data_IF_287050976775
#
_entry.id   IF_287050976775
#
_cell.length_a   1.000
_cell.length_b   1.000
_cell.length_c   1.000
_cell.angle_alpha   90.00
_cell.angle_beta   90.00
_cell.angle_gamma   90.00
#
_symmetry.space_group_name_H-M   'P 1'
#
loop_
_entity.id
_entity.type
_entity.pdbx_description
1 polymer ?
#
# COMPACT_ATOMS: atom_id res chain seq x y z
N UNK A 1 -5.35 3.58 -2.72
CA UNK A 1 -6.77 3.11 -2.46
C UNK A 1 -6.88 2.76 -3.83
N UNK A 2 -6.75 3.87 -4.45
CA UNK A 2 -6.85 3.30 -6.55
C UNK A 2 -6.36 2.20 -6.74
N UNK A 3 -5.69 1.54 -6.14
CA UNK A 3 -4.93 -0.18 -6.71
C UNK A 3 -5.81 -1.45 -6.05
N UNK A 4 -7.06 -1.39 -5.50
CA UNK A 4 -7.53 -1.99 -4.37
C UNK A 4 -8.23 -3.00 -5.23
N UNK A 5 -8.96 -2.88 -6.79
CA UNK A 5 -10.02 -3.44 -7.53
C UNK A 5 -9.47 -4.21 -8.47
N UNK A 6 -8.66 -4.40 -8.42
CA UNK A 6 -7.83 -5.34 -9.93
C UNK A 6 -7.37 -6.36 -9.60
N UNK A 7 -7.82 -7.44 -9.84
CA UNK A 7 -7.61 -8.54 -10.36
C UNK A 7 -8.63 -9.75 -9.95
N UNK A 8 -9.55 -9.99 -11.22
CA UNK A 8 -10.19 -10.98 -11.81
C UNK A 8 -11.94 -10.90 -12.36
N UNK A 9 -12.17 -11.09 -13.33
CA UNK A 9 -13.11 -10.72 -14.07
C UNK A 9 -14.66 -10.62 -12.84
N UNK A 10 -14.64 -8.86 -12.96
CA UNK A 10 -15.80 -8.39 -12.10
C UNK A 10 -17.33 -8.74 -12.73
N UNK A 11 -17.68 -9.37 -13.91
CA UNK A 11 -18.62 -9.33 -15.03
C UNK A 11 -19.58 -10.48 -14.69
N UNK A 12 -19.29 -11.68 -14.14
CA UNK A 12 -19.55 -12.96 -13.73
C UNK A 12 -20.08 -13.21 -12.22
N UNK A 13 -19.46 -12.78 -11.31
CA UNK A 13 -19.18 -12.61 -9.69
C UNK A 13 -20.86 -12.24 -9.04
N UNK A 14 -21.37 -11.54 -9.86
CA UNK A 14 -22.90 -11.13 -9.24
C UNK A 14 -24.42 -12.13 -8.95
N UNK A 15 -24.35 -13.04 -8.93
CA UNK A 15 -25.64 -13.90 -8.65
C UNK A 15 -24.93 -15.13 -7.74
N UNK A 16 -25.54 -14.89 -6.21
CA UNK A 16 -25.58 -15.96 -5.84
C UNK A 16 -25.88 -16.20 -4.31
N UNK A 17 -26.51 -16.04 -3.48
CA UNK A 17 -26.17 -16.82 -1.95
C UNK A 17 -25.97 -18.40 -2.47
N UNK A 18 -24.63 -19.38 -2.27
CA UNK A 18 -24.29 -20.62 -2.00
C UNK A 18 -25.79 -21.33 -1.78
N UNK A 19 -25.98 -21.54 -3.09
CA UNK A 19 -27.04 -22.74 -3.57
C UNK A 19 -26.33 -24.20 -3.14
N UNK A 20 -26.49 -24.73 -2.05
CA UNK A 20 -25.88 -26.07 -2.15
C UNK A 20 -25.77 -27.23 -3.16
N UNK A 21 -25.48 -27.07 -4.60
CA UNK A 21 -25.06 -27.56 -5.32
C UNK A 21 -25.86 -29.63 -5.27
N UNK A 22 -26.78 -29.72 -5.58
CA UNK A 22 -27.08 -31.40 -5.67
C UNK A 22 -26.34 -32.16 -6.48
N UNK A 23 -25.23 -32.31 -5.83
CA UNK A 23 -24.05 -33.46 -6.17
C UNK A 23 -22.72 -33.37 -5.49
N UNK A 24 -22.57 -32.19 -5.23
CA UNK A 24 -21.02 -32.06 -4.44
C UNK A 24 -21.35 -32.41 -2.44
N UNK A 25 -20.92 -33.03 -2.11
CA UNK A 25 -21.35 -33.28 -0.54
C UNK A 25 -20.11 -31.98 -0.06
N UNK A 26 -20.48 -30.79 -0.19
CA UNK A 26 -19.93 -30.01 1.01
C UNK A 26 -20.73 -30.25 2.19
N UNK A 27 -19.59 -30.82 3.15
CA UNK A 27 -20.05 -31.43 4.18
C UNK A 27 -19.91 -30.54 5.45
N UNK A 28 -18.90 -29.26 5.37
CA UNK A 28 -19.11 -28.67 6.72
C UNK A 28 -18.93 -27.08 6.09
N UNK A 29 -19.69 -26.07 7.04
CA UNK A 29 -18.99 -24.61 6.64
C UNK A 29 -18.12 -24.59 8.07
N UNK A 30 -16.95 -23.91 8.06
CA UNK A 30 -16.08 -23.74 8.97
C UNK A 30 -15.78 -22.31 9.36
N UNK A 31 -15.45 -22.36 10.27
CA UNK A 31 -15.12 -20.53 11.09
C UNK A 31 -13.88 -19.85 9.58
N UNK A 32 -14.21 -18.54 9.41
CA UNK A 32 -13.46 -17.34 8.40
C UNK A 32 -13.62 -18.07 6.90
N UNK A 33 -14.75 -17.99 6.87
CA UNK A 33 -15.61 -18.50 5.58
C UNK A 33 -14.87 -19.52 4.68
N UNK A 34 -14.29 -20.52 4.95
CA UNK A 34 -14.27 -21.88 5.16
C UNK A 34 -14.74 -23.18 4.96
N UNK A 35 -14.53 -23.84 4.22
CA UNK A 35 -15.24 -25.51 3.81
C UNK A 35 -14.38 -26.02 3.66
N UNK A 36 -15.57 -27.19 4.06
CA UNK A 36 -14.79 -28.63 3.83
C UNK A 36 -15.53 -29.48 3.03
N UNK A 37 -14.99 -29.82 2.03
CA UNK A 37 -15.66 -31.11 1.29
C UNK A 37 -15.15 -32.27 1.60
N UNK A 38 -15.60 -33.70 1.64
CA UNK A 38 -15.13 -34.65 1.84
C UNK A 38 -16.05 -35.85 1.13
N UNK A 39 -14.96 -36.65 0.18
CA UNK A 39 -14.31 -37.05 -0.99
C UNK A 39 -14.78 -38.95 -0.60
N UNK A 40 -15.45 -39.81 -1.12
CA UNK A 40 -15.51 -40.72 -0.68
C UNK A 40 -13.99 -41.64 -1.28
N UNK A 41 -13.42 -42.22 -1.25
CA UNK A 41 -12.43 -42.92 -2.35
C UNK A 41 -12.22 -44.26 -2.35
N UNK A 42 -12.91 -45.17 -3.45
CA UNK A 42 -13.30 -46.76 -3.43
C UNK A 42 -11.76 -47.13 -3.89
N UNK A 43 -11.40 -48.82 -2.81
CA UNK A 43 -10.56 -49.09 -3.40
C UNK A 43 -10.28 -49.41 -4.76
N UNK A 44 -11.37 -49.52 -5.40
CA UNK A 44 -11.36 -49.32 -7.59
C UNK A 44 -9.93 -48.02 -8.07
N UNK A 45 -10.92 -46.82 -7.44
CA UNK A 45 -9.97 -45.37 -7.20
C UNK A 45 -8.60 -45.49 -6.95
N UNK A 46 -8.31 -45.91 -5.71
CA UNK A 46 -7.15 -46.03 -5.12
C UNK A 46 -5.83 -47.07 -6.07
N UNK A 47 -6.43 -48.27 -6.74
CA UNK A 47 -5.79 -48.88 -7.12
C UNK A 47 -5.93 -48.20 -8.50
N UNK A 48 -6.23 -47.80 -9.50
CA UNK A 48 -6.12 -46.88 -10.67
C UNK A 48 -5.04 -45.82 -10.41
N UNK A 49 -5.08 -45.29 -9.06
CA UNK A 49 -4.06 -44.54 -8.63
C UNK A 49 -2.75 -44.72 -8.67
N UNK A 50 -2.75 -46.09 -7.72
CA UNK A 50 -1.35 -46.74 -7.39
C UNK A 50 -0.87 -47.02 -8.86
N UNK A 51 -1.47 -47.44 -10.24
CA UNK A 51 -1.28 -47.62 -11.70
C UNK A 51 0.08 -46.62 -11.98
N UNK A 52 -1.49 -45.42 -11.81
CA UNK A 52 -0.71 -43.82 -12.62
C UNK A 52 0.68 -43.70 -11.72
N UNK A 53 0.69 -43.42 -10.05
CA UNK A 53 1.76 -43.18 -9.40
C UNK A 53 3.06 -44.05 -10.03
N UNK A 54 2.70 -45.59 -9.69
CA UNK A 54 3.57 -46.20 -10.61
C UNK A 54 4.37 -46.29 -11.47
N UNK A 55 3.78 -45.90 -13.17
CA UNK A 55 4.62 -45.72 -14.16
C UNK A 55 5.52 -44.25 -13.57
N UNK A 56 5.01 -43.07 -12.81
CA UNK A 56 5.76 -41.98 -12.47
C UNK A 56 7.06 -42.39 -12.04
N UNK A 57 6.67 -42.88 -10.78
CA UNK A 57 8.01 -43.40 -9.64
C UNK A 57 8.83 -44.43 -10.18
N UNK A 58 8.26 -45.11 -10.87
CA UNK A 58 9.52 -46.55 -11.84
C UNK A 58 10.20 -45.86 -12.84
N UNK A 59 9.93 -44.39 -13.39
CA UNK A 59 10.54 -43.62 -14.59
C UNK A 59 11.69 -42.82 -13.73
N UNK A 60 11.81 -42.84 -12.36
CA UNK A 60 12.81 -42.18 -11.61
C UNK A 60 13.58 -43.08 -10.83
N UNK A 61 13.24 -44.39 -11.03
CA UNK A 61 14.28 -45.10 -10.08
C UNK A 61 14.88 -46.01 -11.32
N UNK A 62 16.17 -46.69 -10.84
CA UNK A 62 16.73 -47.70 -11.81
C UNK A 62 16.91 -49.15 -10.38
N UNK A 63 16.23 -50.34 -11.06
CA UNK A 63 15.96 -51.89 -10.69
C UNK A 63 17.09 -52.46 -10.70
N UNK A 64 17.95 -53.52 -10.02
CA UNK A 64 18.74 -54.01 -11.09
C UNK A 64 18.01 -55.10 -11.28
N UNK A 65 18.98 -55.65 -13.15
CA UNK A 65 18.07 -56.14 -13.81
C UNK A 65 17.68 -55.52 -14.47
N UNK A 66 16.48 -54.04 -14.24
CA UNK A 66 15.78 -53.66 -15.35
C UNK A 66 16.49 -52.37 -15.57
N UNK A 67 16.32 -51.93 -17.16
CA UNK A 67 16.33 -50.22 -17.61
C UNK A 67 15.55 -49.53 -17.07
N UNK A 68 15.93 -48.07 -16.28
CA UNK A 68 15.11 -46.92 -16.18
C UNK A 68 13.69 -47.27 -16.46
N UNK A 69 12.87 -47.26 -15.57
CA UNK A 69 10.83 -46.34 -15.74
C UNK A 69 11.18 -48.13 -16.98
N UNK A 70 10.73 -49.50 -16.75
CA UNK A 70 11.02 -50.24 -17.26
C UNK A 70 10.98 -51.79 -16.61
N UNK A 71 10.87 -51.80 -14.82
CA UNK A 71 10.48 -52.64 -14.18
C UNK A 71 9.26 -52.86 -14.24
N UNK A 72 8.78 -54.10 -14.07
CA UNK A 72 7.30 -54.45 -13.75
C UNK A 72 6.69 -54.07 -12.36
N UNK A 73 5.70 -53.85 -12.17
CA UNK A 73 5.33 -53.12 -10.92
C UNK A 73 5.19 -54.56 -9.71
N UNK A 74 4.75 -55.73 -10.01
CA UNK A 74 5.46 -56.17 -8.78
C UNK A 74 6.82 -56.44 -8.04
N UNK A 75 7.94 -56.22 -9.25
CA UNK A 75 9.25 -56.19 -9.02
C UNK A 75 9.59 -55.08 -8.14
N UNK A 76 8.71 -53.77 -9.00
CA UNK A 76 8.79 -52.24 -7.82
C UNK A 76 8.11 -52.62 -6.62
N UNK A 77 7.35 -53.04 -6.07
CA UNK A 77 6.46 -53.22 -4.98
C UNK A 77 7.79 -54.08 -3.96
N UNK A 78 7.74 -55.24 -5.22
CA UNK A 78 8.96 -56.14 -3.77
C UNK A 78 10.00 -55.21 -3.13
N UNK A 79 10.71 -54.68 -3.95
CA UNK A 79 12.08 -53.68 -4.12
C UNK A 79 11.60 -52.51 -2.74
N UNK A 80 10.43 -52.36 -2.97
CA UNK A 80 10.34 -50.42 -2.20
C UNK A 80 9.03 -50.51 -1.33
N UNK A 81 8.47 -51.07 -1.27
CA UNK A 81 6.98 -51.54 -0.89
C UNK A 81 5.85 -50.84 -1.65
N UNK A 82 4.67 -51.20 -1.50
CA UNK A 82 3.46 -50.63 -2.17
C UNK A 82 3.83 -49.23 -1.50
N UNK A 83 4.02 -48.93 -0.11
CA UNK A 83 3.55 -47.99 0.40
C UNK A 83 4.15 -46.86 0.29
N UNK A 84 5.26 -46.68 -0.71
CA UNK A 84 6.25 -46.04 -1.58
C UNK A 84 5.71 -45.51 -2.44
N UNK A 85 4.39 -45.66 -2.76
CA UNK A 85 3.42 -45.35 -4.45
C UNK A 85 2.12 -44.55 -3.94
N UNK A 86 1.72 -44.56 -2.31
CA UNK A 86 0.51 -43.78 -1.42
C UNK A 86 0.88 -42.16 -1.71
N UNK A 87 1.93 -41.12 -1.53
CA UNK A 87 2.25 -40.32 -1.76
C UNK A 87 1.70 -39.91 -3.33
N UNK A 88 2.14 -40.55 -4.00
CA UNK A 88 2.01 -40.15 -5.50
C UNK A 88 0.89 -40.54 -5.97
N UNK A 89 -0.19 -41.61 -5.48
CA UNK A 89 -1.43 -41.82 -5.72
C UNK A 89 -2.37 -41.41 -5.00
N UNK A 90 -2.45 -40.78 -3.88
CA UNK A 90 -2.72 -39.67 -3.07
C UNK A 90 -3.31 -38.38 -3.66
N UNK A 91 -1.69 -37.90 -4.76
CA UNK A 91 -1.51 -36.53 -5.35
C UNK A 91 -2.42 -36.37 -6.43
N UNK A 92 -2.46 -38.17 -6.88
CA UNK A 92 -3.59 -38.07 -8.21
C UNK A 92 -4.77 -38.01 -7.84
N UNK A 93 -5.40 -38.48 -6.79
CA UNK A 93 -6.83 -38.51 -6.36
C UNK A 93 -7.32 -37.14 -6.10
N UNK A 94 -6.30 -36.46 -5.11
CA UNK A 94 -6.87 -35.23 -4.97
C UNK A 94 -6.46 -34.03 -5.90
N UNK A 95 -5.80 -34.23 -7.10
CA UNK A 95 -5.49 -32.95 -8.34
C UNK A 95 -6.99 -34.09 -8.86
N UNK A 96 -7.23 -34.75 -8.98
CA UNK A 96 -8.69 -35.15 -9.25
C UNK A 96 -10.10 -34.73 -8.75
N UNK A 97 -10.21 -34.93 -7.47
CA UNK A 97 -11.18 -33.62 -6.72
C UNK A 97 -10.99 -32.55 -6.67
N UNK A 98 -9.75 -31.61 -6.59
CA UNK A 98 -9.75 -30.43 -7.14
C UNK A 98 -10.35 -30.05 -8.47
N UNK A 99 -10.23 -30.51 -9.26
CA UNK A 99 -10.55 -31.18 -10.99
C UNK A 99 -12.11 -30.81 -10.86
N UNK A 100 -12.62 -32.13 -9.96
CA UNK A 100 -14.32 -31.98 -10.00
C UNK A 100 -14.91 -30.94 -9.47
N UNK A 101 -14.15 -29.88 -8.24
CA UNK A 101 -14.61 -28.94 -7.71
C UNK A 101 -14.75 -27.43 -8.63
N UNK A 102 -13.53 -27.61 -9.47
CA UNK A 102 -13.28 -26.34 -10.27
C UNK A 102 -14.62 -26.48 -11.73
N UNK A 103 -14.93 -27.84 -11.69
CA UNK A 103 -15.91 -28.48 -13.28
C UNK A 103 -17.17 -27.87 -12.58
N UNK A 104 -17.54 -27.46 -11.15
CA UNK A 104 -19.00 -27.10 -11.10
C UNK A 104 -18.63 -25.22 -11.00
N UNK A 105 -19.34 -24.66 -11.82
CA UNK A 105 -19.11 -23.54 -12.24
C UNK A 105 -19.39 -22.62 -11.32
N UNK A 106 -20.21 -22.56 -10.45
CA UNK A 106 -20.83 -21.76 -9.34
C UNK A 106 -19.38 -22.27 -8.28
N UNK A 107 -19.00 -23.51 -7.55
CA UNK A 107 -18.28 -23.21 -6.77
C UNK A 107 -16.89 -22.60 -6.92
N UNK A 108 -16.43 -22.89 -8.16
CA UNK A 108 -15.12 -22.62 -9.17
C UNK A 108 -14.93 -20.87 -8.42
N UNK A 109 -16.30 -20.13 -8.92
CA UNK A 109 -16.27 -18.81 -8.77
C UNK A 109 -16.42 -18.24 -7.02
N UNK A 110 -16.59 -18.75 -6.49
CA UNK A 110 -16.64 -18.47 -4.76
C UNK A 110 -14.89 -19.17 -4.24
N UNK A 111 -14.61 -19.83 -4.97
CA UNK A 111 -13.32 -20.24 -4.07
C UNK A 111 -12.07 -19.11 -4.23
N UNK A 112 -11.84 -18.79 -3.17
CA UNK A 112 -11.06 -17.67 -3.37
C UNK A 112 -9.30 -18.05 -2.19
N UNK A 113 -8.71 -19.38 -1.74
CA UNK A 113 -8.09 -19.64 -1.26
C UNK A 113 -7.30 -21.35 -2.08
N UNK A 114 -6.46 -21.63 -1.52
CA UNK A 114 -5.41 -22.54 -1.41
C UNK A 114 -6.80 -23.79 -1.32
N UNK A 115 -6.54 -25.21 -1.75
CA UNK A 115 -7.09 -26.46 -1.15
C UNK A 115 -5.61 -27.10 -0.37
N UNK A 116 -6.56 -27.41 1.00
CA UNK A 116 -5.53 -28.09 2.24
C UNK A 116 -6.15 -29.36 2.15
N UNK A 117 -5.36 -30.40 1.76
CA UNK A 117 -6.01 -31.74 1.87
C UNK A 117 -5.30 -32.30 3.23
N UNK A 118 -6.42 -33.26 3.53
CA UNK A 118 -6.49 -34.31 4.74
C UNK A 118 -6.77 -35.44 4.52
N UNK A 119 -6.61 -36.44 5.01
CA UNK A 119 -7.30 -37.89 5.15
C UNK A 119 -8.03 -38.36 6.77
N UNK A 120 -9.21 -38.34 6.18
CA UNK A 120 -10.54 -38.52 7.31
C UNK A 120 -10.32 -40.56 7.80
N UNK A 121 -9.42 -40.63 7.65
CA UNK A 121 -9.17 -41.83 8.32
C UNK A 121 -7.77 -41.91 9.68
N UNK A 122 -8.44 -42.47 10.89
CA UNK A 122 -8.07 -42.74 12.07
C UNK A 122 -7.44 -44.31 11.62
N UNK A 123 -7.55 -44.97 10.23
CA UNK A 123 -6.64 -45.94 10.35
C UNK A 123 -5.55 -45.89 9.36
N UNK A 124 -4.35 -46.39 9.23
CA UNK A 124 -3.50 -46.72 8.11
C UNK A 124 -4.43 -46.68 7.09
N UNK A 125 -3.64 -45.95 5.78
CA UNK A 125 -4.15 -46.43 4.06
C UNK A 125 -3.60 -47.73 4.30
N UNK A 126 -4.52 -48.57 3.32
CA UNK A 126 -3.99 -50.13 3.22
C UNK A 126 -5.01 -49.88 1.44
N UNK A 127 -4.04 -51.01 1.05
CA UNK A 127 -4.77 -51.13 -0.39
C UNK A 127 -5.66 -51.87 -0.13
N UNK A 128 -6.57 -52.07 -1.19
CA UNK A 128 -7.57 -52.91 -1.31
C UNK A 128 -8.68 -52.39 -0.07
N UNK A 129 -9.28 -51.60 0.50
CA UNK A 129 -9.55 -50.22 1.59
C UNK A 129 -10.42 -49.46 1.10
N UNK A 130 -11.66 -48.97 1.23
CA UNK A 130 -12.49 -47.60 1.16
C UNK A 130 -12.15 -46.75 2.00
N UNK A 131 -11.78 -45.16 1.70
CA UNK A 131 -11.32 -44.54 2.55
C UNK A 131 -11.61 -43.16 1.94
N UNK A 132 -11.80 -42.13 2.88
CA UNK A 132 -12.28 -40.73 3.09
C UNK A 132 -11.12 -39.69 2.80
N UNK A 133 -11.26 -38.65 1.85
CA UNK A 133 -10.62 -37.34 1.71
C UNK A 133 -10.98 -36.42 1.94
N UNK A 134 -10.57 -34.88 2.39
CA UNK A 134 -11.44 -33.92 2.78
C UNK A 134 -10.44 -32.83 2.13
N UNK A 135 -10.89 -32.33 1.41
CA UNK A 135 -10.42 -30.80 0.84
C UNK A 135 -11.07 -29.24 1.23
N UNK A 136 -10.09 -28.65 2.05
CA UNK A 136 -10.46 -27.66 3.15
C UNK A 136 -10.02 -26.16 2.39
N UNK A 137 -10.99 -25.61 1.95
CA UNK A 137 -10.48 -24.20 0.81
C UNK A 137 -11.25 -22.95 1.14
N UNK A 138 -10.73 -21.67 1.21
CA UNK A 138 -11.45 -20.33 1.80
C UNK A 138 -12.24 -19.81 0.45
N UNK A 139 -13.49 -19.87 1.05
CA UNK A 139 -14.40 -19.15 -0.31
C UNK A 139 -14.63 -17.71 -0.08
N UNK A 140 -15.58 -16.79 -0.76
CA UNK A 140 -15.98 -15.98 -0.56
C UNK A 140 -16.59 -15.46 0.62
N UNK A 141 -16.75 -14.64 1.42
CA UNK A 141 -17.24 -14.17 2.51
C UNK A 141 -18.49 -13.64 2.15
N UNK A 142 -19.35 -13.86 2.86
CA UNK A 142 -21.25 -13.74 3.00
C UNK A 142 -20.99 -12.09 3.70
N UNK A 143 -21.67 -11.31 2.91
CA UNK A 143 -21.66 -9.59 3.77
C UNK A 143 -22.81 -9.48 4.54
N UNK A 144 -23.04 -8.58 5.44
CA UNK A 144 -23.85 -8.50 5.90
C UNK A 144 -23.70 -6.44 6.15
N UNK A 145 -24.84 -5.49 5.95
CA UNK A 145 -24.46 -4.41 6.34
C UNK A 145 -25.53 -3.69 6.51
N UNK A 146 -25.61 -3.71 7.89
CA UNK A 146 -26.60 -3.10 8.69
C UNK A 146 -27.17 -1.68 8.35
N UNK A 147 -26.25 -0.56 7.92
CA UNK A 147 -26.50 0.37 7.73
C UNK A 147 -24.88 0.99 7.36
N UNK A 148 -25.02 1.49 6.15
CA UNK A 148 -23.71 2.24 4.86
C UNK A 148 -24.85 3.66 4.59
N UNK A 149 -26.19 4.09 4.57
CA UNK A 149 -26.61 4.98 3.84
C UNK A 149 -27.27 6.09 5.29
N UNK A 150 -27.05 7.43 4.99
CA UNK A 150 -27.14 8.12 6.48
C UNK A 150 -26.00 8.39 7.85
N UNK A 151 -24.89 8.11 7.28
CA UNK A 151 -23.94 8.57 7.98
C UNK A 151 -23.32 9.72 8.04
N UNK A 152 -23.47 10.24 9.73
CA UNK A 152 -23.06 11.36 9.96
C UNK A 152 -21.31 11.44 9.82
N UNK A 153 -21.29 13.15 8.26
CA UNK A 153 -19.55 13.52 8.71
C UNK A 153 -19.96 14.75 9.06
N UNK A 154 -18.60 15.05 9.63
CA UNK A 154 -18.19 16.51 9.92
C UNK A 154 -18.01 17.47 9.06
N UNK A 155 -18.53 18.44 8.87
CA UNK A 155 -18.28 19.38 7.54
C UNK A 155 -16.89 20.10 8.05
N UNK A 156 -16.06 20.70 7.42
CA UNK A 156 -14.75 21.35 7.91
C UNK A 156 -14.95 23.27 6.97
N UNK A 157 -14.37 23.87 7.37
CA UNK A 157 -14.80 25.64 7.04
C UNK A 157 -13.48 25.04 5.97
N UNK A 158 -14.47 26.27 4.46
CA UNK A 158 -13.60 25.35 3.47
C UNK A 158 -12.75 26.66 2.92
N UNK A 159 -13.45 28.14 3.04
CA UNK A 159 -13.06 29.14 2.79
C UNK A 159 -11.31 29.47 3.56
N UNK A 160 -10.68 30.18 2.56
CA UNK A 160 -9.60 30.54 2.94
C UNK A 160 -9.03 31.98 3.54
N UNK A 161 -8.03 31.92 4.71
CA UNK A 161 -7.96 32.77 5.49
C UNK A 161 -7.71 33.88 5.02
N UNK A 162 -7.06 35.52 4.90
CA UNK A 162 -6.43 36.34 4.74
C UNK A 162 -4.89 36.03 4.81
N UNK A 163 -4.49 35.36 6.31
CA UNK A 163 -3.24 35.10 6.16
C UNK A 163 -2.46 33.52 5.66
N UNK A 164 -3.41 32.72 5.38
CA UNK A 164 -2.77 31.76 4.55
C UNK A 164 -3.09 32.11 3.08
N UNK A 165 -3.47 33.16 2.64
CA UNK A 165 -3.39 34.07 0.94
C UNK A 165 -2.80 34.73 0.84
N UNK A 166 -2.12 35.14 2.43
CA UNK A 166 -0.76 36.05 2.22
C UNK A 166 0.34 35.37 2.70
N UNK A 167 0.21 34.12 3.33
CA UNK A 167 1.33 33.46 3.21
C UNK A 167 1.67 32.31 1.90
N UNK A 168 0.72 32.61 1.01
CA UNK A 168 0.77 31.43 -0.16
C UNK A 168 1.64 32.82 -1.11
N UNK A 169 1.15 33.89 -1.16
CA UNK A 169 1.66 35.33 -1.79
C UNK A 169 3.49 35.28 -1.22
N UNK A 170 3.86 35.57 0.10
CA UNK A 170 5.20 35.57 0.24
C UNK A 170 5.81 34.12 0.40
N UNK A 171 5.24 32.98 -0.03
CA UNK A 171 6.29 32.07 -0.74
C UNK A 171 6.50 32.25 -2.04
N UNK A 172 5.58 32.99 -2.99
CA UNK A 172 5.89 33.12 -4.28
C UNK A 172 7.16 34.52 -4.43
N UNK A 173 7.12 35.29 -3.87
CA UNK A 173 8.02 36.76 -3.48
C UNK A 173 9.11 35.56 -3.21
N UNK A 174 9.26 35.11 -2.25
CA UNK A 174 10.45 34.32 -2.05
C UNK A 174 11.21 33.32 -2.95
N UNK A 175 10.46 33.11 -4.15
CA UNK A 175 11.47 32.94 -4.97
C UNK A 175 12.06 33.92 -5.84
N UNK A 176 11.78 35.16 -5.98
CA UNK A 176 12.79 36.21 -6.51
C UNK A 176 13.18 37.15 -5.26
N UNK A 177 13.42 36.83 -3.82
CA UNK A 177 13.88 37.54 -2.89
C UNK A 177 15.52 38.08 -3.06
N UNK A 178 15.85 39.00 -2.92
CA UNK A 178 17.22 38.71 -3.49
C UNK A 178 17.72 39.01 -1.79
N UNK A 179 19.58 38.49 -1.60
CA UNK A 179 20.01 38.77 -0.38
C UNK A 179 20.78 39.97 -0.50
N UNK A 180 20.54 40.92 0.61
CA UNK A 180 21.02 42.22 0.31
C UNK A 180 22.12 41.69 1.56
N UNK A 181 22.88 42.61 1.74
CA UNK A 181 23.90 42.85 3.43
C UNK A 181 22.79 43.71 4.42
N UNK A 182 22.86 43.78 5.47
CA UNK A 182 21.61 44.11 6.46
C UNK A 182 22.58 45.51 6.91
N UNK A 183 21.74 46.54 6.64
CA UNK A 183 22.85 47.69 7.69
C UNK A 183 23.57 47.57 8.64
N UNK A 184 22.42 47.22 9.74
CA UNK A 184 23.01 46.65 11.12
C UNK A 184 24.27 45.60 11.35
N UNK A 185 24.21 45.27 10.33
CA UNK A 185 25.00 43.59 10.84
C UNK A 185 24.93 42.92 12.08
N UNK A 186 23.92 42.83 12.36
CA UNK A 186 23.04 41.89 13.43
C UNK A 186 21.75 40.95 13.19
N UNK A 187 23.09 39.95 13.66
CA UNK A 187 21.77 38.55 13.04
C UNK A 187 20.67 38.38 13.80
N UNK A 188 19.65 38.31 13.04
CA UNK A 188 18.12 37.85 13.41
C UNK A 188 17.45 36.56 12.86
N UNK A 189 15.94 36.30 13.60
CA UNK A 189 15.52 35.69 12.63
C UNK A 189 15.08 35.42 11.69
N UNK A 190 15.60 34.60 10.53
CA UNK A 190 15.28 34.83 9.09
C UNK A 190 16.37 35.31 8.41
N UNK A 191 17.43 35.48 8.72
CA UNK A 191 18.62 36.22 8.10
C UNK A 191 19.76 35.27 7.93
N UNK A 192 20.29 35.53 6.80
CA UNK A 192 21.68 34.53 6.23
C UNK A 192 22.90 35.21 6.88
N UNK A 193 23.13 34.14 7.56
CA UNK A 193 24.70 34.39 8.49
C UNK A 193 25.51 33.82 7.42
N UNK A 194 26.75 34.32 6.73
CA UNK A 194 27.86 34.03 6.50
C UNK A 194 28.84 33.91 7.73
N UNK A 195 29.31 32.73 8.20
CA UNK A 195 30.67 32.31 9.07
C UNK A 195 31.30 31.74 9.14
N UNK A 196 32.27 31.41 10.15
CA UNK A 196 33.53 30.55 9.73
C UNK A 196 33.11 29.41 11.35
N UNK A 197 33.16 28.05 11.37
CA UNK A 197 32.78 27.61 12.72
C UNK A 197 34.10 26.71 12.80
N UNK A 198 34.46 26.06 13.99
CA UNK A 198 35.24 25.16 14.58
C UNK A 198 34.57 24.35 15.87
N UNK A 199 33.86 23.14 15.19
CA UNK A 199 33.13 22.10 16.59
C UNK A 199 34.47 21.71 17.42
N UNK A 200 34.60 21.78 18.92
CA UNK A 200 35.19 20.72 19.78
C UNK A 200 34.23 19.89 20.64
N UNK A 201 34.84 18.08 21.06
CA UNK A 201 34.06 18.00 22.01
C UNK A 201 35.02 17.69 23.12
N UNK A 202 35.23 17.96 24.01
CA UNK A 202 35.90 17.58 24.92
C UNK A 202 37.45 18.43 24.95
N UNK A 203 37.75 19.69 23.82
CA UNK A 203 38.39 20.19 23.83
C UNK A 203 39.38 20.07 22.45
N UNK A 204 38.52 18.46 21.99
CA UNK A 204 39.00 18.37 20.75
C UNK A 204 38.29 18.47 19.69
N UNK A 205 39.00 18.91 18.66
CA UNK A 205 38.17 19.41 17.61
C UNK A 205 38.05 17.66 16.67
N UNK A 206 36.83 17.43 15.70
CA UNK A 206 36.25 16.61 15.43
C UNK A 206 36.02 16.76 14.05
N UNK A 207 35.85 15.30 13.09
CA UNK A 207 35.55 15.56 11.71
C UNK A 207 34.45 16.14 11.47
N UNK A 208 34.37 17.00 10.19
CA UNK A 208 33.10 17.59 10.08
C UNK A 208 32.56 18.63 10.78
N UNK A 209 33.27 19.15 11.83
CA UNK A 209 32.81 20.45 12.87
C UNK A 209 33.29 21.57 12.91
N UNK A 210 34.21 21.72 11.15
CA UNK A 210 35.02 22.77 10.76
C UNK A 210 34.29 23.07 9.08
N UNK A 211 34.50 24.54 8.89
CA UNK A 211 33.39 24.92 7.91
C UNK A 211 34.08 26.36 8.08
N UNK A 212 34.82 27.30 6.35
CA UNK A 212 34.73 28.34 6.54
C UNK A 212 34.31 28.94 5.50
N UNK A 213 33.36 29.93 5.52
CA UNK A 213 32.45 31.18 4.89
C UNK A 213 31.08 30.20 4.52
N UNK A 214 30.62 29.05 5.49
CA UNK A 214 29.09 28.70 5.68
C UNK A 214 28.18 29.73 5.85
N UNK A 215 27.54 29.52 4.66
CA UNK A 215 26.11 30.14 4.78
C UNK A 215 24.96 29.78 5.26
N UNK A 216 24.49 30.47 6.20
CA UNK A 216 23.27 29.34 6.70
C UNK A 216 21.83 30.52 7.00
N UNK A 217 20.62 30.20 6.66
CA UNK A 217 19.63 31.08 6.96
C UNK A 217 19.22 30.74 8.46
N UNK A 218 19.05 31.44 9.56
CA UNK A 218 19.17 31.85 11.08
C UNK A 218 17.55 31.21 10.91
N UNK A 219 17.47 30.13 11.75
CA UNK A 219 15.59 29.76 11.89
C UNK A 219 15.72 28.64 11.33
N UNK A 220 16.46 27.86 9.77
CA UNK A 220 16.14 26.85 8.89
C UNK A 220 16.24 25.49 9.78
N UNK A 221 17.05 25.33 11.35
CA UNK A 221 16.87 24.08 11.86
C UNK A 221 18.38 23.16 10.95
N UNK A 222 18.74 23.59 10.10
CA UNK A 222 19.67 22.81 9.25
C UNK A 222 20.69 21.92 10.24
N UNK A 223 20.79 23.24 11.72
CA UNK A 223 21.88 22.74 12.76
C UNK A 223 21.64 22.37 14.15
N UNK A 224 22.49 21.79 14.61
CA UNK A 224 22.07 20.84 16.01
C UNK A 224 20.92 22.09 16.96
N UNK A 225 20.00 21.55 17.43
CA UNK A 225 19.38 22.47 18.66
C UNK A 225 19.94 23.32 19.25
N UNK A 226 19.72 24.47 19.45
CA UNK A 226 20.38 25.28 20.53
C UNK A 226 21.28 26.54 19.84
N UNK A 227 22.11 25.78 18.32
CA UNK A 227 22.85 26.45 17.94
C UNK A 227 22.64 28.32 16.96
N UNK A 228 21.63 28.07 16.08
CA UNK A 228 20.90 28.69 15.19
C UNK A 228 20.25 30.25 16.64
N UNK A 229 19.90 29.91 17.56
CA UNK A 229 19.53 30.58 18.81
C UNK A 229 20.15 31.45 19.28
N UNK A 230 21.59 31.16 19.28
CA UNK A 230 22.50 31.32 20.26
C UNK A 230 23.40 32.05 19.45
N UNK A 231 23.15 32.22 18.29
CA UNK A 231 23.76 33.17 16.73
C UNK A 231 22.92 34.58 16.50
N UNK A 232 21.70 34.44 17.20
CA UNK A 232 20.61 35.42 17.26
C UNK A 232 21.21 36.71 18.00
N UNK A 233 21.47 37.95 17.57
CA UNK A 233 22.27 38.98 18.20
C UNK A 233 23.87 39.30 18.10
N UNK A 234 24.35 38.10 17.31
CA UNK A 234 25.56 38.67 17.11
C UNK A 234 25.63 39.20 15.82
N UNK A 235 27.02 40.23 15.98
CA UNK A 235 27.30 40.73 15.00
C UNK A 235 28.12 40.58 13.94
N UNK A 236 28.49 41.10 12.42
CA UNK A 236 29.77 41.00 12.05
C UNK A 236 30.81 40.71 12.74
N UNK A 237 31.87 40.26 12.32
CA UNK A 237 33.31 40.14 12.76
C UNK A 237 33.34 39.95 14.13
N UNK A 238 32.07 39.08 15.11
CA UNK A 238 32.25 39.10 16.48
C UNK A 238 32.53 37.59 16.31
N UNK A 239 33.30 36.90 17.34
CA UNK A 239 33.59 35.50 17.91
C UNK A 239 33.16 35.26 19.19
N UNK A 240 32.17 34.11 18.96
CA UNK A 240 31.55 33.74 20.67
C UNK A 240 31.85 32.38 20.27
N UNK A 241 31.88 31.80 21.19
CA UNK A 241 31.78 29.89 21.72
C UNK A 241 30.41 29.92 22.03
N UNK A 242 29.94 28.66 21.19
CA UNK A 242 28.23 28.30 20.99
C UNK A 242 28.41 27.19 21.99
N UNK A 243 27.52 26.83 22.78
CA UNK A 243 27.43 25.38 23.67
C UNK A 243 26.75 24.69 23.32
N UNK A 244 26.60 23.57 22.84
CA UNK A 244 25.58 23.10 22.54
C UNK A 244 25.80 21.51 22.90
N UNK A 245 24.18 20.64 22.72
CA UNK A 245 24.52 19.53 23.11
C UNK A 245 23.83 18.31 21.80
N UNK A 246 24.73 17.02 21.48
CA UNK A 246 24.53 17.06 20.45
C UNK A 246 22.64 16.10 20.65
N UNK A 247 21.97 15.72 20.02
CA UNK A 247 20.92 14.81 19.99
C UNK A 247 21.11 13.37 20.01
N UNK A 248 20.50 12.83 21.23
CA UNK A 248 21.30 11.29 21.62
C UNK A 248 20.93 10.48 20.02
N UNK A 249 19.85 10.78 19.31
CA UNK A 249 19.36 10.13 18.40
C UNK A 249 20.46 10.68 16.96
N UNK A 250 21.73 11.05 17.26
CA UNK A 250 22.80 11.60 16.61
C UNK A 250 23.28 10.86 14.97
N UNK A 251 23.71 11.21 13.75
CA UNK A 251 23.75 9.94 12.78
C UNK A 251 25.42 9.72 13.40
N UNK A 252 26.16 10.24 13.66
CA UNK A 252 27.51 9.78 14.29
C UNK A 252 27.39 9.82 15.67
N UNK A 253 27.66 8.57 16.03
CA UNK A 253 27.09 7.72 17.42
C UNK A 253 28.21 8.21 18.58
N UNK A 254 29.20 7.90 17.86
CA UNK A 254 30.69 9.32 18.59
C UNK A 254 30.31 10.82 19.61
N UNK A 255 29.50 11.51 19.04
CA UNK A 255 29.12 12.60 19.01
C UNK A 255 27.91 12.73 19.65
N UNK A 256 27.17 11.69 19.89
CA UNK A 256 25.78 11.20 19.83
C UNK A 256 25.65 11.77 21.61
N UNK A 257 24.97 12.95 21.95
CA UNK A 257 24.52 12.93 23.70
C UNK A 257 25.56 13.82 24.32
N UNK A 258 26.57 14.11 23.42
CA UNK A 258 28.07 14.86 24.24
C UNK A 258 27.48 16.57 23.97
N UNK A 259 28.43 17.32 25.13
CA UNK A 259 28.61 18.74 24.67
C UNK A 259 29.69 19.06 23.90
N UNK A 260 29.08 19.99 22.87
CA UNK A 260 30.13 20.58 22.13
C UNK A 260 30.24 22.40 22.45
N UNK A 261 31.30 22.58 21.94
CA UNK A 261 31.97 24.14 21.75
C UNK A 261 32.20 24.28 20.53
N UNK A 262 31.50 24.74 19.55
CA UNK A 262 31.83 25.82 18.24
C UNK A 262 31.98 27.35 18.67
N UNK A 263 33.24 27.67 18.10
CA UNK A 263 33.97 28.71 18.02
C UNK A 263 33.59 29.14 16.86
N UNK A 264 32.47 30.33 16.45
CA UNK A 264 31.69 30.86 15.48
C UNK A 264 32.78 31.97 15.31
N UNK A 265 32.68 32.85 13.71
CA UNK A 265 33.38 34.12 13.67
C UNK A 265 32.19 34.44 12.39
N UNK A 266 31.46 35.20 13.04
CA UNK A 266 30.79 35.89 11.87
C UNK A 266 31.10 37.06 10.93
N UNK A 267 30.93 36.89 9.34
CA UNK A 267 31.19 37.77 8.69
C UNK A 267 30.77 38.53 7.84
N UNK A 268 29.69 38.08 7.59
CA UNK A 268 28.44 39.08 7.04
C UNK A 268 27.28 38.71 7.05
N UNK A 269 26.45 39.55 7.17
CA UNK A 269 24.68 39.56 7.36
C UNK A 269 23.91 40.36 6.67
N UNK A 270 23.05 38.72 5.72
CA UNK A 270 22.05 39.20 4.72
C UNK A 270 20.84 39.43 5.06
N UNK A 271 20.20 39.76 5.03
CA UNK A 271 18.42 39.77 4.97
C UNK A 271 18.05 39.31 3.95
N UNK A 272 16.67 38.70 3.79
CA UNK A 272 15.91 38.08 2.68
C UNK A 272 14.80 39.43 2.36
N UNK A 273 15.17 40.68 1.20
CA UNK A 273 14.35 41.62 1.08
C UNK A 273 13.43 40.90 -0.57
N UNK A 274 12.02 40.71 0.16
CA UNK A 274 11.15 40.57 -0.77
C UNK A 274 10.96 41.26 -1.95
N UNK A 275 10.56 41.03 -3.02
CA UNK A 275 10.44 42.08 -4.04
C UNK A 275 9.11 43.04 -3.32
N UNK A 276 9.00 43.85 -3.82
CA UNK A 276 7.31 44.71 -3.49
C UNK A 276 6.41 44.32 -4.26
N UNK A 277 4.97 43.82 -3.48
CA UNK A 277 3.67 43.09 -3.90
C UNK A 277 3.41 44.04 -4.52
N UNK A 278 3.66 44.91 -6.22
CA UNK A 278 2.89 45.69 -7.39
C UNK A 278 1.73 45.38 -8.19
N UNK A 279 1.23 45.95 -8.79
CA UNK A 279 -0.19 45.34 -10.04
C UNK A 279 1.44 44.92 -11.03
N UNK A 280 2.46 45.71 -11.09
CA UNK A 280 3.46 45.00 -12.24
C UNK A 280 4.00 44.02 -11.96
N UNK A 281 4.31 43.57 -10.76
CA UNK A 281 4.88 42.27 -10.43
C UNK A 281 3.98 40.86 -10.52
N UNK A 282 2.40 41.49 -10.36
CA UNK A 282 1.47 40.24 -10.30
C UNK A 282 1.42 40.16 -11.81
N UNK A 283 1.02 41.18 -12.63
CA UNK A 283 1.19 40.88 -14.29
C UNK A 283 2.87 40.26 -14.58
N UNK A 284 3.69 40.38 -13.85
CA UNK A 284 5.15 39.53 -14.62
C UNK A 284 4.72 38.24 -14.39
N UNK A 285 3.67 38.02 -13.29
CA UNK A 285 3.97 36.47 -13.09
C UNK A 285 3.04 35.52 -13.98
N UNK A 286 2.87 36.23 -15.09
CA UNK A 286 1.68 35.71 -16.96
C UNK A 286 1.42 34.28 -16.02
N UNK A 287 0.37 34.55 -14.91
CA UNK A 287 -0.55 33.91 -14.61
C UNK A 287 -1.88 34.37 -15.77
N UNK A 288 -2.71 33.50 -15.86
CA UNK A 288 -3.90 33.64 -16.75
C UNK A 288 -4.84 34.54 -16.04
N UNK A 289 -5.45 35.94 -16.17
CA UNK A 289 -6.66 36.30 -15.91
C UNK A 289 -6.13 37.41 -14.63
N UNK A 290 -4.95 37.47 -14.63
CA UNK A 290 -4.07 38.15 -13.43
C UNK A 290 -2.93 39.32 -13.76
N UNK A 291 -3.42 40.46 -13.50
CA UNK A 291 -2.89 41.61 -13.97
C UNK A 291 -2.76 42.62 -13.01
N UNK A 292 -3.20 42.09 -11.64
CA UNK A 292 -3.45 42.93 -10.61
C UNK A 292 -2.84 42.59 -8.90
N UNK A 293 -2.30 42.77 -8.07
CA UNK A 293 -2.78 42.37 -6.83
C UNK A 293 -4.05 41.98 -6.11
N UNK A 294 -4.81 42.77 -6.66
CA UNK A 294 -6.47 41.95 -6.23
C UNK A 294 -6.88 40.50 -6.76
N UNK A 295 -6.78 40.63 -8.15
CA UNK A 295 -6.66 39.84 -8.93
C UNK A 295 -5.68 38.00 -8.28
N UNK A 296 -4.18 38.68 -7.96
CA UNK A 296 -3.39 37.67 -7.85
C UNK A 296 -4.35 37.14 -6.27
N UNK A 297 -4.36 37.93 -5.44
CA UNK A 297 -4.83 37.47 -3.73
C UNK A 297 -6.35 36.48 -4.39
N UNK A 298 -7.34 37.18 -5.27
CA UNK A 298 -8.72 36.30 -5.55
C UNK A 298 -8.24 35.14 -6.38
N UNK A 299 -7.39 34.76 -7.28
CA UNK A 299 -6.64 33.68 -7.72
C UNK A 299 -5.93 32.83 -7.01
N UNK A 300 -5.25 33.10 -5.90
CA UNK A 300 -5.16 32.36 -4.34
C UNK A 300 -5.81 31.85 -3.56
N UNK A 301 -6.57 32.55 -3.20
CA UNK A 301 -8.09 32.00 -3.05
C UNK A 301 -8.78 30.49 -2.90
N UNK A 302 -8.99 31.28 -4.69
CA UNK A 302 -9.89 30.10 -5.32
C UNK A 302 -8.66 29.17 -5.27
N UNK A 303 -7.71 29.03 -5.47
CA UNK A 303 -6.52 27.69 -5.26
C UNK A 303 -6.24 27.25 -4.13
N UNK A 304 -6.61 27.38 -2.94
CA UNK A 304 -6.32 27.46 -1.90
C UNK A 304 -7.90 26.56 -1.05
N UNK A 305 -8.91 27.66 -1.74
CA UNK A 305 -10.33 26.75 -1.35
C UNK A 305 -10.68 25.51 -2.13
N UNK A 306 -9.99 25.60 -3.42
CA UNK A 306 -10.23 24.39 -4.41
C UNK A 306 -9.37 23.40 -3.81
N UNK A 307 -8.26 23.35 -3.37
CA UNK A 307 -7.14 22.19 -2.80
C UNK A 307 -7.95 22.05 -1.50
N UNK A 308 -8.45 22.71 -0.19
CA UNK A 308 -9.42 22.67 0.76
C UNK A 308 -10.72 21.61 0.46
N UNK A 309 -11.29 22.04 -0.76
CA UNK A 309 -12.54 21.17 -0.91
C UNK A 309 -12.10 20.27 -1.48
N UNK A 310 -10.93 19.62 -2.18
CA UNK A 310 -10.51 18.14 -2.54
C UNK A 310 -9.98 17.49 -1.64
N UNK A 311 -9.26 17.94 -0.57
CA UNK A 311 -8.67 17.41 0.99
C UNK A 311 -10.02 16.96 1.72
N UNK A 312 -11.48 17.84 2.16
CA UNK A 312 -12.57 17.66 2.68
C UNK A 312 -12.55 16.46 2.09
N UNK A 313 -12.95 16.78 0.78
CA UNK A 313 -13.84 15.69 0.20
C UNK A 313 -13.35 14.17 0.07
N UNK A 314 -11.69 13.95 0.24
CA UNK A 314 -11.51 12.79 0.57
C UNK A 314 -11.42 12.53 1.89
N UNK A 315 -11.17 13.28 3.16
CA UNK A 315 -11.48 13.09 4.45
C UNK A 315 -12.52 12.56 4.17
N UNK A 316 -13.50 13.23 4.10
CA UNK A 316 -15.25 12.41 4.19
C UNK A 316 -15.18 11.56 3.84
N UNK A 317 -14.61 10.66 2.69
CA UNK A 317 -14.74 10.07 1.65
C UNK A 317 -14.44 8.80 2.76
N UNK A 318 -13.19 9.09 3.37
CA UNK A 318 -11.95 8.07 4.15
C UNK A 318 -12.95 7.90 5.33
N UNK A 319 -13.40 8.77 5.95
CA UNK A 319 -14.19 8.60 6.97
C UNK A 319 -15.78 7.87 7.14
N UNK A 320 -16.07 8.38 5.80
CA UNK A 320 -17.66 7.52 5.82
C UNK A 320 -17.06 5.79 5.22
N UNK A 321 -16.15 5.66 4.20
CA UNK A 321 -15.60 4.28 4.42
C UNK A 321 -15.62 3.60 5.41
N UNK A 322 -14.36 4.27 6.35
CA UNK A 322 -14.54 3.66 7.77
C UNK A 322 -15.64 3.34 8.27
N UNK A 323 -16.52 4.22 8.79
CA UNK A 323 -17.61 4.05 9.39
C UNK A 323 -18.56 2.60 8.53
N UNK A 324 -18.44 2.65 7.46
CA UNK A 324 -19.15 1.22 6.57
C UNK A 324 -18.33 0.06 7.06
N UNK A 325 -16.95 0.26 7.02
CA UNK A 325 -16.40 -1.19 7.14
C UNK A 325 -16.60 -1.37 8.64
N UNK A 326 -16.63 -0.22 9.52
CA UNK A 326 -16.67 -0.66 10.92
C UNK A 326 -18.17 -1.18 10.90
N UNK A 327 -19.12 -1.17 10.28
CA UNK A 327 -20.51 -1.40 10.88
C UNK A 327 -20.83 -2.42 9.89
N UNK A 328 -20.03 -2.90 9.21
CA UNK A 328 -19.84 -4.25 8.25
C UNK A 328 -19.38 -5.94 8.80
N UNK A 329 -20.31 -6.11 9.02
CA UNK A 329 -20.37 -8.09 9.69
C UNK A 329 -19.44 -8.83 8.63
N UNK A 330 -18.34 -9.51 8.16
CA UNK A 330 -17.96 -10.11 7.53
C UNK A 330 -17.12 -11.11 8.38
N UNK A 331 -17.91 -12.20 7.94
CA UNK A 331 -16.38 -13.42 8.16
C UNK A 331 -15.44 -13.64 7.33
N UNK A 332 -14.04 -13.06 7.78
CA UNK A 332 -12.66 -12.93 6.38
C UNK A 332 -12.16 -13.95 6.04
N UNK A 333 -12.07 -14.63 4.92
CA UNK A 333 -11.06 -15.62 4.88
C UNK A 333 -10.05 -15.25 5.02
N UNK A 334 -8.76 -15.62 5.59
CA UNK A 334 -7.51 -16.10 5.81
C UNK A 334 -7.03 -15.31 4.31
N UNK A 335 -7.08 -16.11 3.51
CA UNK A 335 -6.06 -16.15 1.75
C UNK A 335 -6.85 -14.70 1.38
N UNK A 336 -7.81 -14.05 1.48
CA UNK A 336 -8.04 -12.97 1.09
C UNK A 336 -7.05 -11.75 1.66
N UNK A 337 -7.13 -12.32 2.93
CA UNK A 337 -6.04 -11.14 4.06
C UNK A 337 -4.94 -11.08 3.05
N UNK A 338 -4.08 -12.70 3.50
CA UNK A 338 -2.69 -13.38 3.14
C UNK A 338 -2.70 -12.69 1.63
N UNK A 339 -3.42 -12.46 0.91
CA UNK A 339 -3.44 -11.79 -0.34
C UNK A 339 -2.77 -10.57 -0.16
N UNK A 340 -3.39 -10.08 0.40
CA UNK A 340 -3.10 -8.35 0.52
C UNK A 340 -1.95 -8.11 1.01
N UNK A 341 -1.80 -8.66 2.16
CA UNK A 341 -0.17 -8.39 3.17
C UNK A 341 0.93 -8.69 1.55
N UNK A 342 0.61 -10.01 1.35
CA UNK A 342 1.77 -10.00 0.31
C UNK A 342 2.01 -9.21 -0.63
N UNK A 343 0.91 -8.33 -0.91
CA UNK A 343 1.06 -7.23 -2.10
C UNK A 343 1.58 -5.72 -1.86
N UNK A 344 1.27 -5.98 -0.25
CA UNK A 344 1.76 -4.86 0.18
C UNK A 344 2.90 -5.17 0.56
N UNK A 345 3.54 -6.23 1.00
CA UNK A 345 4.76 -6.58 1.24
C UNK A 345 6.10 -6.89 0.07
N UNK A 346 5.34 -7.20 -1.03
CA UNK A 346 6.11 -7.34 -2.68
C UNK A 346 6.51 -5.46 -2.65
N UNK A 347 5.20 -4.59 -2.95
CA UNK A 347 5.56 -3.48 -2.95
C UNK A 347 6.81 -3.19 -2.06
N UNK A 348 7.16 -2.96 -1.34
CA UNK A 348 8.13 -1.98 -0.17
C UNK A 348 9.42 -3.09 -0.23
N UNK A 349 9.40 -4.17 -0.93
CA UNK A 349 10.53 -4.97 -1.59
C UNK A 349 11.12 -4.56 -2.49
N UNK A 350 10.20 -4.62 -3.58
CA UNK A 350 10.50 -4.25 -4.69
C UNK A 350 10.64 -2.29 -4.48
N UNK A 351 10.49 -1.77 -3.56
CA UNK A 351 10.80 -0.39 -3.50
C UNK A 351 12.14 -0.31 -2.95
N UNK A 352 12.95 -0.90 -1.89
CA UNK A 352 13.81 -1.64 -1.54
C UNK A 352 15.10 -1.97 -2.48
N UNK A 353 14.71 -3.08 -3.58
CA UNK A 353 15.42 -3.16 -4.59
C UNK A 353 15.84 -2.01 -5.86
N UNK A 354 14.72 -1.17 -5.74
CA UNK A 354 14.92 -0.06 -6.46
C UNK A 354 15.87 0.96 -5.94
N UNK A 355 16.40 0.98 -4.94
CA UNK A 355 17.06 1.70 -4.11
C UNK A 355 18.78 0.42 -3.84
N UNK A 356 18.83 -0.14 -4.15
CA UNK A 356 19.41 -1.78 -4.49
C UNK A 356 20.01 -1.80 -3.12
N UNK A 357 19.29 -1.80 -2.18
CA UNK A 357 19.92 -2.08 -0.78
C UNK A 357 18.83 -3.25 -0.28
N UNK A 358 19.93 -4.03 0.64
CA UNK A 358 18.94 -5.38 1.29
C UNK A 358 17.72 -4.68 1.67
N UNK A 359 16.75 -5.68 1.63
CA UNK A 359 15.28 -5.19 2.26
C UNK A 359 15.12 -4.86 3.94
N UNK A 360 16.05 -5.26 5.09
CA UNK A 360 16.56 -5.01 6.09
C UNK A 360 16.72 -3.66 6.77
N UNK A 361 18.23 -3.49 5.62
CA UNK A 361 18.61 -1.81 5.47
C UNK A 361 17.58 -1.01 5.07
N UNK A 362 16.54 -1.59 4.05
CA UNK A 362 15.38 -0.45 3.79
C UNK A 362 14.36 -0.10 5.01
N UNK A 363 14.06 -1.08 6.10
CA UNK A 363 13.12 -0.78 6.87
C UNK A 363 14.44 -0.15 8.11
N UNK A 364 15.45 -0.27 8.24
CA UNK A 364 16.00 0.50 9.14
C UNK A 364 16.62 1.82 9.12
N UNK A 365 16.62 2.24 7.26
CA UNK A 365 16.56 3.34 7.01
C UNK A 365 15.10 4.31 7.39
N UNK A 366 14.13 2.95 7.58
CA UNK A 366 12.44 4.05 7.69
C UNK A 366 12.49 3.83 9.36
N UNK A 367 13.65 3.80 10.06
CA UNK A 367 13.33 3.83 11.79
C UNK A 367 12.38 2.66 11.89
N UNK A 368 11.58 1.68 11.25
CA UNK A 368 11.12 0.41 11.51
C UNK A 368 11.68 -0.89 11.66
N UNK A 369 11.36 -1.63 12.73
CA UNK A 369 11.21 -3.01 12.95
C UNK A 369 11.09 -3.89 12.33
N UNK A 370 11.79 -4.83 11.84
CA UNK A 370 10.94 -6.10 11.18
C UNK A 370 9.55 -6.45 11.62
N UNK A 371 9.28 -7.11 13.17
CA UNK A 371 7.92 -7.51 14.10
C UNK A 371 6.59 -6.28 13.67
N UNK A 372 7.68 -4.51 14.18
CA UNK A 372 6.45 -3.92 13.46
C UNK A 372 6.09 -3.12 12.24
N UNK A 373 6.58 -3.55 10.99
CA UNK A 373 6.68 -3.89 9.92
C UNK A 373 5.30 -4.69 9.72
N UNK A 374 5.77 -5.87 10.14
CA UNK A 374 4.69 -6.80 9.87
C UNK A 374 3.47 -6.68 10.72
N UNK A 375 3.47 -6.15 11.77
CA UNK A 375 2.43 -6.23 12.25
C UNK A 375 1.50 -4.75 11.63
N UNK A 376 2.19 -3.86 11.21
CA UNK A 376 1.62 -2.99 10.44
C UNK A 376 0.72 -3.62 8.89
N UNK A 377 1.98 -4.24 8.50
CA UNK A 377 0.92 -5.11 7.12
C UNK A 377 0.05 -5.66 7.35
N UNK A 378 -0.05 -6.25 8.30
CA UNK A 378 -1.33 -7.08 8.55
C UNK A 378 -2.32 -6.79 8.41
N UNK A 379 -2.37 -5.62 9.91
CA UNK A 379 -3.24 -4.89 9.83
C UNK A 379 -3.77 -3.94 8.59
N UNK A 380 -2.86 -3.29 7.95
CA UNK A 380 -3.49 -2.63 6.08
C UNK A 380 -4.07 -3.58 5.72
N UNK A 381 -3.52 -4.99 5.70
CA UNK A 381 -3.64 -6.09 4.44
C UNK A 381 -5.25 -6.48 5.08
N UNK A 382 -5.63 -6.50 5.98
CA UNK A 382 -6.84 -7.11 6.44
C UNK A 382 -8.05 -6.18 6.21
N UNK A 383 -7.63 -4.86 6.33
CA UNK A 383 -8.34 -3.49 6.16
C UNK A 383 -8.49 -3.37 4.58
N UNK A 384 -7.54 -3.64 3.60
CA UNK A 384 -7.79 -3.52 2.84
C UNK A 384 -8.74 -4.67 1.79
N UNK A 385 -8.59 -5.83 2.74
CA UNK A 385 -9.31 -7.19 2.01
C UNK A 385 -10.54 -6.64 2.80
N UNK A 386 -10.79 -6.45 3.48
CA UNK A 386 -12.28 -6.19 4.16
C UNK A 386 -12.76 -4.83 3.59
N UNK A 387 -12.14 -3.85 2.93
CA UNK A 387 -12.74 -3.35 2.39
C UNK A 387 -12.98 -3.96 0.86
N UNK A 388 -12.23 -4.63 -0.05
CA UNK A 388 -12.67 -4.98 -1.21
C UNK A 388 -14.24 -5.74 -1.17
N UNK A 389 -13.81 -6.42 -0.45
CA UNK A 389 -15.62 -7.29 -0.10
C UNK A 389 -16.42 -6.25 0.17
N UNK A 390 -16.42 -5.42 1.17
CA UNK A 390 -17.33 -4.67 1.50
C UNK A 390 -18.00 -3.58 0.08
N UNK A 391 -16.68 -2.93 -0.41
CA UNK A 391 -17.28 -2.37 -1.71
C UNK A 391 -17.44 -2.73 -3.06
N UNK A 392 -17.04 -4.50 -3.69
CA UNK A 392 -17.99 -5.38 -3.96
C UNK A 392 -19.20 -5.17 -3.80
N UNK A 393 -19.64 -5.82 -2.60
CA UNK A 393 -21.20 -6.09 -1.96
C UNK A 393 -21.71 -4.68 -2.04
N UNK A 394 -21.56 -3.31 -1.62
CA UNK A 394 -22.14 -2.00 -2.20
C UNK A 394 -22.27 -1.55 -3.84
N UNK A 395 -21.27 -2.33 -4.30
CA UNK A 395 -21.35 -1.26 -5.76
C UNK A 395 -22.83 -2.68 -6.30
N UNK A 396 -22.55 -3.99 -6.04
CA UNK A 396 -23.68 -5.36 -6.39
C UNK A 396 -24.96 -4.72 -5.99
N UNK A 397 -24.83 -4.44 -4.87
CA UNK A 397 -26.50 -3.97 -3.93
C UNK A 397 -26.99 -2.91 -4.87
N UNK A 398 -26.00 -1.76 -5.11
CA UNK A 398 -26.55 -0.48 -4.95
C UNK A 398 -26.40 -0.27 -7.20
N UNK A 399 -26.01 -1.62 -7.73
CA UNK A 399 -26.51 -1.58 -8.78
C UNK A 399 -25.32 -0.25 -9.82
N UNK A 400 -24.31 0.04 -9.34
CA UNK A 400 -23.00 0.80 -9.33
C UNK A 400 -22.03 0.06 -10.15
N UNK A 401 -22.28 -0.92 -11.05
CA UNK A 401 -21.63 -1.41 -11.95
C UNK A 401 -21.19 -0.30 -13.40
N UNK A 402 -20.34 0.21 -13.82
CA UNK A 402 -20.31 1.15 -15.19
C UNK A 402 -21.10 0.20 -16.28
N UNK A 403 -21.37 1.22 -16.96
CA UNK A 403 -22.27 1.07 -18.27
C UNK A 403 -21.39 0.87 -19.13
N UNK A 404 -21.73 -0.32 -20.32
CA UNK A 404 -20.58 -0.07 -21.48
C UNK A 404 -20.13 1.46 -22.25
N UNK A 405 -21.13 2.43 -21.94
CA UNK A 405 -21.26 3.77 -22.48
C UNK A 405 -19.76 4.33 -21.67
N UNK A 406 -20.35 4.13 -20.19
CA UNK A 406 -18.91 5.06 -19.21
C UNK A 406 -17.75 4.55 -19.73
N UNK A 407 -17.46 2.48 -19.63
CA UNK A 407 -16.48 2.20 -20.11
C UNK A 407 -15.85 2.91 -21.33
N UNK A 408 -16.61 3.32 -22.38
CA UNK A 408 -16.44 3.23 -23.67
C UNK A 408 -15.66 4.70 -23.66
N UNK A 409 -16.42 5.64 -23.21
CA UNK A 409 -15.83 7.37 -22.85
C UNK A 409 -14.72 7.44 -22.44
N UNK A 410 -14.67 6.40 -20.85
CA UNK A 410 -12.83 6.43 -20.58
C UNK A 410 -12.00 6.35 -21.51
N UNK A 411 -11.98 4.93 -22.18
CA UNK A 411 -11.03 4.49 -23.00
C UNK A 411 -10.83 5.74 -24.41
N UNK A 412 -11.49 6.56 -24.56
CA UNK A 412 -11.75 7.35 -25.55
C UNK A 412 -11.33 8.18 -24.59
N UNK A 413 -11.71 9.21 -23.79
CA UNK A 413 -10.35 10.22 -23.35
C UNK A 413 -9.14 9.81 -23.30
N UNK A 414 -8.62 8.91 -22.54
CA UNK A 414 -7.40 8.16 -22.43
C UNK A 414 -6.52 7.89 -23.70
N UNK A 415 -7.62 7.65 -25.03
CA UNK A 415 -6.92 7.08 -26.14
C UNK A 415 -6.51 8.33 -26.81
N UNK A 416 -7.27 9.60 -26.68
CA UNK A 416 -7.17 11.11 -26.85
C UNK A 416 -5.72 11.71 -26.42
N UNK A 417 -5.66 11.47 -24.70
CA UNK A 417 -4.33 11.55 -24.54
C UNK A 417 -3.06 10.87 -24.23
N UNK A 418 -3.66 9.61 -24.90
CA UNK A 418 -1.94 8.90 -25.26
C UNK A 418 -1.89 8.60 -26.61
N UNK A 419 -1.97 8.71 -27.63
CA UNK A 419 -2.27 8.95 -29.35
C UNK A 419 -2.51 7.45 -29.64
N UNK A 420 -3.08 6.38 -28.60
CA UNK A 420 -3.73 5.20 -29.02
C UNK A 420 -5.06 4.88 -29.49
N UNK A 421 -5.27 4.10 -29.57
CA UNK A 421 -6.92 3.78 -30.34
C UNK A 421 -7.82 3.60 -28.99
N UNK A 422 -8.98 3.90 -29.31
CA UNK A 422 -10.02 3.29 -27.93
C UNK A 422 -9.40 2.02 -27.61
N UNK A 423 -9.85 1.39 -28.92
CA UNK A 423 -9.61 -0.23 -28.64
C UNK A 423 -8.79 -0.95 -28.00
N UNK A 424 -7.59 -0.79 -28.21
CA UNK A 424 -6.28 -0.77 -27.80
C UNK A 424 -6.38 -0.30 -25.87
N UNK A 425 -6.64 0.77 -25.79
CA UNK A 425 -7.17 1.21 -24.32
C UNK A 425 -8.03 -0.04 -23.83
N UNK A 426 -9.30 -0.02 -24.03
CA UNK A 426 -10.34 -1.26 -23.66
C UNK A 426 -9.44 -2.80 -23.22
N UNK A 427 -8.82 -2.78 -24.21
CA UNK A 427 -8.32 -4.65 -24.39
C UNK A 427 -6.85 -4.29 -23.70
N UNK A 428 -6.45 -2.99 -22.75
CA UNK A 428 -5.31 -3.02 -21.95
C UNK A 428 -5.81 -3.12 -20.55
N UNK A 429 -6.81 -2.00 -20.83
CA UNK A 429 -6.94 -1.58 -19.42
C UNK A 429 -8.53 -1.59 -19.00
N UNK A 430 -9.18 -2.58 -19.38
CA UNK A 430 -10.92 -2.74 -19.29
C UNK A 430 -11.14 -3.06 -17.73
N UNK A 431 -10.52 -4.09 -16.67
CA UNK A 431 -10.52 -4.25 -15.48
C UNK A 431 -9.96 -3.01 -14.61
N UNK A 432 -9.04 -2.07 -14.91
CA UNK A 432 -9.36 -1.01 -14.29
C UNK A 432 -9.95 0.19 -14.82
N UNK A 433 -10.77 0.17 -15.40
CA UNK A 433 -11.81 1.56 -15.98
C UNK A 433 -13.03 0.52 -15.04
N UNK A 434 -12.97 -0.46 -15.48
CA UNK A 434 -14.32 -0.84 -14.50
C UNK A 434 -13.86 -0.93 -12.80
N UNK A 435 -12.94 -0.73 -12.56
CA UNK A 435 -12.67 -0.96 -10.85
C UNK A 435 -12.89 0.99 -10.61
N UNK A 436 -11.92 1.62 -11.29
CA UNK A 436 -12.19 2.81 -10.86
C UNK A 436 -13.36 3.97 -11.69
N UNK A 437 -14.28 3.08 -12.60
CA UNK A 437 -15.66 3.72 -12.46
C UNK A 437 -16.07 3.55 -11.20
N UNK A 438 -16.54 2.11 -11.09
CA UNK A 438 -17.17 1.49 -9.73
C UNK A 438 -16.93 2.28 -8.35
N UNK A 439 -15.88 2.37 -8.35
CA UNK A 439 -14.98 2.98 -7.00
C UNK A 439 -15.43 4.38 -6.66
N UNK A 440 -15.77 5.17 -8.09
CA UNK A 440 -16.24 6.78 -8.53
C UNK A 440 -17.70 6.96 -7.98
N UNK A 441 -18.15 6.02 -8.75
CA UNK A 441 -19.75 5.73 -8.33
C UNK A 441 -20.32 5.63 -6.96
N UNK A 442 -19.15 4.78 -6.13
CA UNK A 442 -19.49 4.07 -4.99
C UNK A 442 -19.51 5.37 -3.88
N UNK A 443 -17.96 6.08 -4.00
CA UNK A 443 -17.46 7.74 -3.26
C UNK A 443 -18.64 8.32 -3.27
N UNK A 444 -19.18 8.48 -4.58
CA UNK A 444 -20.42 9.54 -5.02
C UNK A 444 -21.81 8.95 -4.42
N UNK A 445 -22.01 7.78 -4.65
CA UNK A 445 -23.09 7.49 -4.10
C UNK A 445 -23.23 7.59 -2.55
N UNK A 446 -21.96 7.39 -1.22
CA UNK A 446 -21.82 7.09 -0.06
C UNK A 446 -21.59 8.82 0.36
N UNK A 447 -21.22 10.08 -0.78
CA UNK A 447 -21.11 11.37 -0.55
C UNK A 447 -22.70 11.92 0.00
N UNK A 448 -23.58 11.18 -1.79
CA UNK A 448 -24.99 12.09 -1.45
C UNK A 448 -25.52 11.40 -0.49
N UNK A 449 -25.60 10.50 0.05
CA UNK A 449 -26.33 9.76 1.04
C UNK A 449 -25.79 10.46 3.13
N UNK A 450 -24.60 11.09 2.92
CA UNK A 450 -24.18 11.60 3.84
C UNK A 450 -24.48 12.85 4.79
N UNK A 451 -25.05 12.66 6.36
CA UNK A 451 -25.39 13.43 6.94
C UNK A 451 -24.28 14.46 7.19
N UNK A 452 -24.42 15.67 6.52
CA UNK A 452 -22.97 16.46 6.95
C UNK A 452 -23.58 17.17 9.01
N UNK A 453 -22.86 17.29 9.47
CA UNK A 453 -23.15 17.95 10.76
C UNK A 453 -21.81 18.67 11.63
#
# INVERSE_FOLDING_TARGET
IRDVLGSRGLGDVYKRQISICDGLMITEKLEHSRVKAIFDVTADEFEKALDKAFVKCNAKVTIKGFRAGKAPRSVYEKNYGVESLYDEALNTILNDKVSELYNDKELATEICGPFEPNIESEEKLERGKDFKVSLSFDVYPEVSLPQYKGLEVKAKVLEATDEEIDAEIKTILRKEAQRVAKEEQVIAEGDYATFDFVGSVDGVEFPGGKADNYELQIGSKQFIPGFEDQMIGMKAEEVKDIHVTFPENYGEKSLAGKEAVFKVTVHEVKEEKLPELTDEYAAGLKIDGVATVEELKANKKAELESKKAVSEKDRQVDELINKVLDNAVVDMPKALIDEKVNAIRSQYEQQAKMYNIPFETFLGLMNVTKEAFEEHIAQQGARQALFNVVATKLIEVEGLAPTKEALDAKAEEDAKASGKTKEAMLQQNLQRYYSDLSYQALVDMLLSNAVEI
#
